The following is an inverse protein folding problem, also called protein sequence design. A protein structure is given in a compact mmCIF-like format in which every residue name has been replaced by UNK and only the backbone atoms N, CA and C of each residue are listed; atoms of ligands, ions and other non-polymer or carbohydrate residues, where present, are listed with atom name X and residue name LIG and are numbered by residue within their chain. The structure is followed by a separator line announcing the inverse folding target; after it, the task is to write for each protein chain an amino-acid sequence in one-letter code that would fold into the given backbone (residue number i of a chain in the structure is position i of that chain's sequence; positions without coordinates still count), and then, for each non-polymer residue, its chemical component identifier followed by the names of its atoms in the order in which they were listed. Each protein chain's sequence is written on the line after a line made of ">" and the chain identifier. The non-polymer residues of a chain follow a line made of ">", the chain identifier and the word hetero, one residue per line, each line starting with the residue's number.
data_IF_903053392508
#
_entry.id   IF_903053392508
#
_cell.length_a   1.000
_cell.length_b   1.000
_cell.length_c   1.000
_cell.angle_alpha   90.00
_cell.angle_beta   90.00
_cell.angle_gamma   90.00
#
_symmetry.space_group_name_H-M   'P 1'
#
loop_
_entity.id
_entity.type
_entity.pdbx_description
1 polymer ?
#
# COMPACT_ATOMS: atom_id res chain seq x y z
N UNK A 1 -20.45 -61.95 15.51
CA UNK A 1 -19.71 -59.98 15.34
C UNK A 1 -20.88 -59.64 14.51
N UNK A 2 -21.79 -59.14 15.14
CA UNK A 2 -22.87 -58.01 14.35
C UNK A 2 -21.97 -56.54 13.71
N UNK A 3 -22.02 -56.83 12.45
CA UNK A 3 -21.40 -55.10 11.60
C UNK A 3 -22.39 -54.26 12.17
N UNK A 4 -22.33 -53.47 12.67
CA UNK A 4 -23.01 -52.39 13.00
C UNK A 4 -22.81 -51.51 12.00
N UNK A 5 -23.79 -51.42 11.51
CA UNK A 5 -24.34 -50.61 9.95
C UNK A 5 -24.06 -49.32 10.46
N UNK A 6 -23.24 -48.14 10.27
CA UNK A 6 -22.81 -47.32 10.74
C UNK A 6 -24.40 -46.40 9.56
N UNK A 7 -24.84 -45.31 10.35
CA UNK A 7 -26.07 -45.08 9.84
C UNK A 7 -25.42 -43.38 9.33
N UNK A 8 -25.66 -43.56 7.79
CA UNK A 8 -25.35 -42.26 7.09
C UNK A 8 -25.95 -40.78 7.59
N UNK A 9 -25.21 -39.53 8.04
CA UNK A 9 -26.17 -38.48 7.69
C UNK A 9 -25.71 -37.81 6.39
N UNK A 10 -26.80 -36.94 6.53
CA UNK A 10 -26.47 -36.13 5.09
C UNK A 10 -25.63 -35.05 5.84
N UNK A 11 -24.99 -33.98 4.92
CA UNK A 11 -24.28 -32.67 5.30
C UNK A 11 -25.16 -31.69 6.13
N UNK A 12 -26.08 -31.58 5.98
CA UNK A 12 -27.16 -30.91 6.79
C UNK A 12 -27.37 -31.48 8.37
N UNK A 13 -27.50 -32.59 8.40
CA UNK A 13 -27.90 -33.39 9.80
C UNK A 13 -26.72 -32.96 10.22
N UNK A 14 -25.83 -33.33 9.99
CA UNK A 14 -24.18 -33.19 10.36
C UNK A 14 -24.13 -31.24 11.10
N UNK A 15 -24.30 -30.58 10.38
CA UNK A 15 -24.17 -29.24 10.54
C UNK A 15 -25.48 -29.05 11.45
N UNK A 16 -26.39 -29.17 11.45
CA UNK A 16 -27.18 -29.53 12.62
C UNK A 16 -27.50 -30.34 14.04
N UNK A 17 -26.27 -31.19 14.35
CA UNK A 17 -26.06 -32.15 15.46
C UNK A 17 -24.85 -31.04 15.84
N UNK A 18 -23.76 -30.38 14.82
CA UNK A 18 -22.69 -29.81 15.08
C UNK A 18 -23.02 -28.78 16.02
N UNK A 19 -24.19 -27.58 15.62
CA UNK A 19 -24.32 -26.49 15.95
C UNK A 19 -25.33 -26.56 17.21
N UNK A 20 -25.90 -28.15 17.92
CA UNK A 20 -26.67 -28.18 18.55
C UNK A 20 -26.04 -28.86 19.92
N UNK A 21 -24.63 -29.10 19.71
CA UNK A 21 -23.70 -29.31 21.02
C UNK A 21 -23.05 -28.05 21.72
N UNK A 22 -24.10 -27.03 21.06
CA UNK A 22 -23.29 -24.96 21.91
C UNK A 22 -21.99 -24.96 22.46
N UNK A 23 -21.16 -25.56 20.92
CA UNK A 23 -19.51 -24.74 21.83
C UNK A 23 -19.61 -24.04 20.97
N UNK A 24 -19.49 -23.08 22.66
CA UNK A 24 -19.02 -20.87 21.97
C UNK A 24 -17.58 -21.78 22.48
N UNK A 25 -16.63 -20.71 21.86
CA UNK A 25 -15.34 -20.67 22.43
C UNK A 25 -15.30 -19.26 23.32
N UNK A 26 -14.06 -19.29 24.60
CA UNK A 26 -13.85 -18.09 25.50
C UNK A 26 -13.83 -17.24 24.68
N UNK A 27 -13.51 -15.92 25.03
CA UNK A 27 -12.95 -14.56 24.13
C UNK A 27 -11.94 -14.55 25.30
N UNK A 28 -10.78 -14.35 24.54
CA UNK A 28 -9.38 -13.50 25.38
C UNK A 28 -8.61 -12.16 24.39
N UNK A 29 -8.22 -11.52 25.13
CA UNK A 29 -6.66 -10.76 24.95
C UNK A 29 -5.75 -11.79 25.54
N UNK A 30 -5.14 -11.46 23.78
CA UNK A 30 -3.76 -12.58 23.74
C UNK A 30 -2.81 -10.82 23.21
N UNK A 31 -1.35 -11.20 23.31
CA UNK A 31 -0.15 -10.23 22.83
C UNK A 31 -0.36 -10.94 21.52
N UNK A 32 0.41 -9.88 20.21
CA UNK A 32 -0.27 -9.95 19.01
C UNK A 32 1.03 -11.65 18.73
N UNK A 33 1.82 -11.42 18.89
CA UNK A 33 3.00 -12.62 18.94
C UNK A 33 2.46 -14.04 19.29
N UNK A 34 1.11 -14.07 20.37
CA UNK A 34 1.02 -15.30 20.63
C UNK A 34 -0.27 -15.69 19.94
N UNK A 35 -1.06 -14.39 18.37
CA UNK A 35 -2.54 -14.48 18.17
C UNK A 35 -2.18 -15.46 17.34
N UNK A 36 -0.87 -16.41 16.83
CA UNK A 36 -0.99 -16.98 15.50
C UNK A 36 -1.99 -18.13 16.04
N UNK A 37 -2.80 -18.61 14.72
CA UNK A 37 -3.42 -19.81 14.95
C UNK A 37 -4.91 -19.27 15.42
N UNK A 38 -5.00 -18.62 16.54
CA UNK A 38 -6.21 -18.31 16.77
C UNK A 38 -7.10 -17.56 15.96
N UNK A 39 -8.67 -17.62 16.58
CA UNK A 39 -9.93 -16.89 15.75
C UNK A 39 -10.30 -15.61 16.33
N UNK A 40 -9.83 -14.41 15.33
CA UNK A 40 -10.52 -13.37 15.74
C UNK A 40 -11.79 -13.51 16.37
N UNK A 41 -12.25 -12.68 17.62
CA UNK A 41 -13.48 -12.51 18.20
C UNK A 41 -14.39 -11.38 17.63
N UNK A 42 -13.24 -10.30 16.85
CA UNK A 42 -14.21 -9.04 16.19
C UNK A 42 -13.09 -8.49 15.14
N UNK A 43 -13.91 -8.05 14.22
CA UNK A 43 -13.50 -7.36 13.49
C UNK A 43 -12.22 -6.08 13.62
N UNK A 44 -11.17 -6.11 13.00
CA UNK A 44 -10.02 -5.42 13.10
C UNK A 44 -10.18 -4.32 12.32
N UNK A 45 -10.21 -2.89 12.42
CA UNK A 45 -10.40 -1.84 11.54
C UNK A 45 -9.00 -1.03 11.81
N UNK A 46 -8.31 -0.44 10.45
CA UNK A 46 -7.20 0.69 10.41
C UNK A 46 -7.64 1.95 10.74
N UNK A 47 -6.99 2.91 11.79
CA UNK A 47 -7.30 3.68 12.25
C UNK A 47 -6.53 4.94 11.62
N UNK A 48 -5.92 4.75 10.47
CA UNK A 48 -4.70 5.35 9.18
C UNK A 48 -5.36 5.08 8.51
N UNK A 49 -4.78 5.92 7.30
CA UNK A 49 -4.26 5.19 5.46
C UNK A 49 -3.15 4.80 5.87
N UNK A 50 -2.82 3.76 4.94
CA UNK A 50 -1.67 2.89 4.80
C UNK A 50 -1.01 3.11 3.08
N UNK A 51 -0.34 4.04 2.56
CA UNK A 51 0.58 5.01 3.55
C UNK A 51 -0.41 6.43 3.52
N UNK A 52 0.24 6.98 4.91
CA UNK A 52 -0.72 8.29 5.36
C UNK A 52 -0.46 9.22 4.44
N UNK A 53 -0.11 9.42 3.21
CA UNK A 53 0.32 10.35 2.44
C UNK A 53 0.78 9.87 0.84
N UNK A 54 0.65 10.68 0.39
CA UNK A 54 1.33 10.38 -1.07
C UNK A 54 2.90 10.26 -1.40
N UNK A 55 3.11 9.29 -2.01
CA UNK A 55 4.71 9.59 -1.92
C UNK A 55 5.09 8.81 -3.11
N UNK A 56 6.61 9.04 -3.54
CA UNK A 56 7.25 8.35 -4.73
C UNK A 56 7.04 6.98 -4.09
N UNK A 57 6.89 6.34 -5.55
CA UNK A 57 7.26 4.96 -5.90
C UNK A 57 8.80 4.61 -6.37
N UNK A 58 9.57 5.39 -6.76
CA UNK A 58 10.56 5.38 -7.84
C UNK A 58 11.37 6.53 -6.77
N UNK A 59 12.93 6.36 -7.30
CA UNK A 59 13.66 7.30 -7.32
C UNK A 59 13.72 8.45 -8.84
N UNK A 60 13.71 9.60 -8.45
CA UNK A 60 13.81 10.21 -9.85
C UNK A 60 13.49 11.57 -9.28
N UNK A 61 12.29 12.07 -10.17
CA UNK A 61 12.25 13.78 -10.53
C UNK A 61 10.80 14.31 -9.74
N UNK A 62 9.96 14.60 -8.92
CA UNK A 62 8.46 15.16 -9.11
C UNK A 62 8.47 16.58 -9.80
N UNK A 63 7.75 15.95 -10.59
CA UNK A 63 7.27 16.76 -11.47
C UNK A 63 5.68 16.97 -11.27
N UNK A 64 4.99 18.48 -11.85
CA UNK A 64 3.73 17.68 -13.28
C UNK A 64 3.73 17.59 -14.43
N UNK A 65 3.14 16.42 -14.32
CA UNK A 65 2.66 15.44 -15.64
C UNK A 65 2.80 16.43 -17.47
N UNK A 66 1.73 17.43 -17.21
CA UNK A 66 1.78 18.17 -17.81
C UNK A 66 2.92 18.99 -18.79
N UNK A 67 3.88 18.91 -17.97
CA UNK A 67 5.17 19.80 -18.21
C UNK A 67 5.91 18.80 -18.93
N UNK A 68 5.90 17.47 -18.88
CA UNK A 68 6.66 16.60 -19.74
C UNK A 68 5.79 16.38 -20.97
N UNK A 69 4.74 15.94 -21.29
CA UNK A 69 4.65 15.37 -22.28
C UNK A 69 4.63 15.68 -23.78
N UNK A 70 5.73 16.54 -24.11
CA UNK A 70 6.79 16.96 -25.32
C UNK A 70 7.79 16.64 -25.08
N UNK A 71 7.92 15.80 -24.09
CA UNK A 71 9.61 15.31 -23.71
C UNK A 71 9.90 13.84 -24.79
N UNK A 72 11.14 14.10 -25.45
CA UNK A 72 11.18 12.95 -26.22
C UNK A 72 12.77 12.41 -25.57
N UNK A 73 13.33 11.44 -26.16
CA UNK A 73 14.79 11.00 -26.23
C UNK A 73 15.58 12.39 -27.01
N UNK A 74 15.08 12.66 -28.59
CA UNK A 74 15.62 13.60 -29.47
C UNK A 74 15.45 14.99 -29.45
N UNK A 75 14.28 15.20 -28.68
CA UNK A 75 13.71 16.39 -28.12
C UNK A 75 13.45 16.41 -26.27
N UNK A 76 14.81 16.51 -25.61
CA UNK A 76 13.89 16.78 -24.27
C UNK A 76 13.40 17.69 -23.74
N UNK A 77 12.56 17.71 -22.70
CA UNK A 77 12.33 18.73 -22.14
C UNK A 77 12.92 19.50 -20.94
N UNK A 78 13.30 20.51 -21.04
CA UNK A 78 14.01 21.13 -19.30
C UNK A 78 13.45 21.60 -18.55
N UNK A 79 13.29 21.48 -17.31
CA UNK A 79 12.52 21.35 -16.13
C UNK A 79 13.65 22.10 -15.01
N UNK A 80 13.46 23.32 -14.41
CA UNK A 80 14.49 23.85 -13.38
C UNK A 80 14.36 22.83 -12.01
N UNK A 81 15.78 22.50 -11.80
CA UNK A 81 15.50 22.19 -10.46
C UNK A 81 15.34 22.65 -9.27
N UNK A 82 14.29 22.43 -8.55
CA UNK A 82 13.56 23.69 -7.33
C UNK A 82 14.28 22.79 -5.80
N UNK A 83 15.21 21.52 -5.82
CA UNK A 83 15.95 21.08 -4.79
C UNK A 83 15.36 19.65 -4.69
N UNK A 84 16.00 19.11 -3.50
CA UNK A 84 16.04 17.25 -3.25
C UNK A 84 14.89 17.23 -1.78
N UNK A 85 14.23 16.32 -2.11
CA UNK A 85 13.40 15.58 -1.04
C UNK A 85 13.67 14.20 -0.35
N UNK A 86 13.83 14.26 0.63
CA UNK A 86 13.94 12.84 1.50
C UNK A 86 13.29 12.48 2.12
N UNK A 87 13.10 11.07 2.23
CA UNK A 87 12.15 10.38 3.01
C UNK A 87 12.51 10.95 4.12
N UNK A 88 10.85 10.69 5.06
CA UNK A 88 10.72 10.95 6.36
C UNK A 88 11.65 12.93 6.56
N UNK A 89 11.15 13.31 5.46
CA UNK A 89 10.99 14.94 5.66
C UNK A 89 9.64 15.37 5.33
N UNK A 90 8.72 16.50 5.32
CA UNK A 90 7.76 17.12 4.84
C UNK A 90 8.49 18.19 4.11
N UNK A 91 7.61 17.75 2.54
CA UNK A 91 8.99 19.00 1.80
C UNK A 91 8.19 20.17 2.34
N UNK A 92 8.84 21.30 1.99
CA UNK A 92 8.87 23.04 1.95
C UNK A 92 9.00 23.31 0.68
N UNK A 93 9.16 22.53 -0.31
CA UNK A 93 9.07 22.78 -1.95
C UNK A 93 7.76 22.61 -2.54
N UNK A 94 7.39 23.78 -2.99
CA UNK A 94 6.34 23.72 -4.22
C UNK A 94 7.06 23.81 -5.37
N UNK A 95 6.24 22.59 -6.31
CA UNK A 95 6.22 22.48 -7.75
C UNK A 95 5.69 23.20 -8.20
N UNK A 96 5.76 24.59 -9.40
CA UNK A 96 5.74 24.98 -10.32
C UNK A 96 5.78 24.79 -11.84
N UNK A 97 5.70 25.26 -12.66
CA UNK A 97 5.33 25.26 -13.89
C UNK A 97 6.66 25.46 -14.60
N UNK A 98 7.46 24.12 -15.24
CA UNK A 98 8.64 24.14 -15.66
C UNK A 98 9.95 23.71 -14.41
N UNK A 99 9.02 23.34 -13.53
CA UNK A 99 10.20 22.94 -12.21
C UNK A 99 10.01 21.40 -12.18
N UNK A 100 10.83 21.14 -11.34
CA UNK A 100 10.94 19.75 -10.77
C UNK A 100 11.94 19.56 -9.31
N UNK A 101 11.75 18.72 -8.69
CA UNK A 101 12.69 18.45 -7.79
C UNK A 101 13.11 17.03 -7.39
N UNK A 102 14.06 16.57 -7.20
CA UNK A 102 14.81 15.41 -6.86
C UNK A 102 14.27 14.56 -5.37
N UNK A 103 13.63 13.41 -5.98
CA UNK A 103 12.59 12.92 -5.01
C UNK A 103 13.24 11.26 -5.06
N UNK A 104 13.54 11.07 -3.60
CA UNK A 104 13.83 9.41 -3.39
C UNK A 104 12.61 8.69 -2.59
N UNK A 105 12.78 7.51 -2.91
CA UNK A 105 11.46 6.49 -2.86
C UNK A 105 11.06 6.38 -1.69
N UNK A 106 9.47 6.47 -1.50
CA UNK A 106 8.77 6.63 0.00
C UNK A 106 8.60 8.10 0.49
N UNK A 107 9.78 8.69 -0.48
CA UNK A 107 9.36 10.37 0.35
C UNK A 107 8.35 11.23 0.13
N UNK A 108 7.74 11.81 0.50
CA UNK A 108 6.61 12.64 0.62
C UNK A 108 6.43 13.18 -0.86
N UNK A 109 5.22 13.30 -1.93
CA UNK A 109 4.93 14.03 -2.66
C UNK A 109 4.90 15.54 -2.73
N UNK A 110 5.85 16.78 -3.09
CA UNK A 110 5.57 18.46 -3.19
C UNK A 110 4.67 18.84 -3.70
N UNK A 111 3.87 19.42 -2.78
CA UNK A 111 2.89 20.32 -3.39
C UNK A 111 2.89 20.76 -4.84
N UNK A 112 1.96 20.95 -5.72
CA UNK A 112 2.22 20.97 -7.15
C UNK A 112 2.70 19.80 -8.10
N UNK A 113 3.06 19.40 -7.77
CA UNK A 113 3.44 17.75 -8.21
C UNK A 113 2.71 16.77 -8.36
N UNK A 114 2.18 16.12 -9.37
CA UNK A 114 1.59 14.89 -9.31
C UNK A 114 1.78 13.57 -10.48
N UNK A 115 3.39 13.80 -10.36
CA UNK A 115 3.93 12.77 -11.29
C UNK A 115 5.72 12.52 -10.50
N UNK A 116 5.94 11.08 -10.79
CA UNK A 116 7.71 10.92 -10.45
C UNK A 116 8.34 10.61 -11.73
N UNK A 117 9.14 11.30 -12.57
CA UNK A 117 9.90 10.80 -13.95
C UNK A 117 11.15 10.17 -12.79
N UNK A 118 11.14 8.77 -13.27
CA UNK A 118 12.33 8.00 -12.88
C UNK A 118 13.49 8.72 -13.12
N UNK A 119 14.83 8.36 -12.72
CA UNK A 119 16.13 8.67 -12.86
C UNK A 119 16.70 8.13 -13.95
N UNK A 120 15.92 6.89 -14.74
CA UNK A 120 16.75 6.57 -15.98
C UNK A 120 16.56 6.83 -16.79
N UNK A 121 15.05 8.25 -17.06
CA UNK A 121 14.66 9.01 -18.25
C UNK A 121 14.99 10.30 -17.67
N UNK A 122 15.86 10.44 -17.30
CA UNK A 122 16.45 12.03 -16.62
C UNK A 122 17.81 12.50 -17.23
N UNK A 123 18.24 13.38 -17.90
CA UNK A 123 20.09 13.68 -17.60
C UNK A 123 20.00 15.06 -16.75
N UNK A 124 20.89 15.23 -16.10
CA UNK A 124 21.18 16.42 -15.27
C UNK A 124 22.36 16.98 -16.50
N UNK A 125 21.99 18.70 -16.86
CA UNK A 125 22.47 19.36 -17.39
C UNK A 125 22.46 20.76 -17.00
N UNK A 126 22.83 21.42 -15.52
CA UNK A 126 22.19 22.66 -15.20
C UNK A 126 21.12 22.38 -14.77
N UNK A 127 20.01 21.81 -15.34
CA UNK A 127 18.54 21.69 -15.20
C UNK A 127 18.20 20.30 -16.00
N UNK A 128 16.98 19.74 -15.28
CA UNK A 128 16.33 18.47 -15.56
C UNK A 128 16.31 18.09 -16.76
N UNK A 129 16.81 17.42 -17.64
CA UNK A 129 16.21 17.14 -18.81
C UNK A 129 15.53 15.70 -18.63
N UNK A 130 14.26 15.54 -19.15
CA UNK A 130 13.29 14.83 -18.57
C UNK A 130 13.39 14.45 -20.83
N UNK A 131 13.27 13.19 -20.72
CA UNK A 131 13.66 12.64 -22.02
C UNK A 131 12.39 11.72 -22.64
N UNK A 132 11.38 11.42 -21.44
CA UNK A 132 10.37 10.69 -21.56
C UNK A 132 8.96 11.45 -21.32
N UNK A 133 7.77 11.29 -21.44
CA UNK A 133 6.67 11.82 -21.02
C UNK A 133 6.30 11.34 -19.72
N UNK A 134 5.52 11.71 -18.51
CA UNK A 134 5.21 10.96 -17.55
C UNK A 134 3.52 11.07 -17.63
N UNK A 135 2.54 9.77 -17.24
CA UNK A 135 1.45 10.34 -17.29
C UNK A 135 1.20 10.73 -15.52
N UNK A 136 -0.33 11.79 -15.52
CA UNK A 136 -0.82 11.87 -14.11
C UNK A 136 -0.79 10.59 -13.48
N UNK A 137 -0.35 10.82 -11.98
CA UNK A 137 -0.57 10.11 -11.02
C UNK A 137 0.72 8.46 -11.20
N UNK A 138 1.69 8.65 -12.49
CA UNK A 138 2.73 7.46 -12.71
C UNK A 138 3.86 7.85 -11.30
N UNK A 139 4.28 7.18 -11.19
CA UNK A 139 5.34 6.64 -10.10
C UNK A 139 4.90 7.36 -8.96
N UNK A 140 3.66 7.64 -8.48
CA UNK A 140 3.11 8.09 -7.16
C UNK A 140 2.33 6.94 -6.48
N UNK A 141 2.80 6.88 -5.45
CA UNK A 141 1.63 5.66 -4.02
C UNK A 141 1.06 6.79 -3.73
N UNK A 142 -0.58 6.59 -4.00
CA UNK A 142 -1.43 7.55 -2.96
C UNK A 142 -1.58 7.04 -1.49
N UNK A 143 -1.86 7.82 -1.01
CA UNK A 143 -2.26 7.81 0.66
C UNK A 143 -3.36 6.81 0.66
N UNK A 144 -3.77 5.88 1.24
CA UNK A 144 -4.29 4.73 1.96
C UNK A 144 -4.35 3.63 0.65
N UNK A 145 -3.42 3.56 -0.39
CA UNK A 145 -3.56 2.37 -1.95
C UNK A 145 -2.81 0.98 -1.05
N UNK A 146 -2.68 1.21 0.18
CA UNK A 146 -2.59 -0.48 0.79
C UNK A 146 -3.78 -0.91 2.02
N UNK A 147 -4.16 0.01 2.60
CA UNK A 147 -5.23 0.23 3.66
C UNK A 147 -5.48 1.42 3.88
N UNK A 148 -7.00 1.42 3.60
CA UNK A 148 -7.73 2.88 3.49
C UNK A 148 -8.02 2.80 5.81
N UNK A 149 -7.96 4.04 6.36
CA UNK A 149 -9.06 4.18 7.45
C UNK A 149 -10.07 3.66 7.06
N UNK A 150 -11.12 3.06 8.37
CA UNK A 150 -12.39 2.41 8.90
C UNK A 150 -12.13 1.32 7.86
N UNK A 151 -11.34 0.83 7.20
CA UNK A 151 -11.49 -0.50 6.63
C UNK A 151 -10.72 -1.41 7.05
N UNK A 152 -11.70 -2.86 7.18
CA UNK A 152 -11.15 -4.02 8.39
C UNK A 152 -10.58 -4.68 7.03
N UNK A 153 -9.31 -4.74 7.21
CA UNK A 153 -8.49 -5.79 6.85
C UNK A 153 -8.78 -7.17 7.30
N UNK A 154 -8.77 -7.15 8.12
CA UNK A 154 -9.30 -8.62 9.26
C UNK A 154 -10.56 -8.43 9.45
N UNK A 155 -11.70 -9.39 8.97
CA UNK A 155 -13.25 -9.81 9.77
C UNK A 155 -13.06 -10.79 10.33
N UNK A 156 -14.07 -10.63 11.51
CA UNK A 156 -13.92 -11.80 13.06
C UNK A 156 -14.06 -13.14 12.22
N UNK A 157 -13.81 -14.34 12.78
CA UNK A 157 -13.88 -15.86 12.52
C UNK A 157 -12.92 -16.36 11.66
N UNK A 158 -11.65 -15.04 10.89
CA UNK A 158 -10.83 -15.57 10.29
C UNK A 158 -9.59 -16.24 11.27
N UNK A 159 -8.85 -17.17 10.83
CA UNK A 159 -8.35 -17.67 11.62
C UNK A 159 -6.82 -16.51 11.56
N UNK A 160 -6.09 -16.36 12.61
CA UNK A 160 -5.01 -14.63 12.41
C UNK A 160 -3.67 -15.39 10.98
N UNK A 161 -3.40 -14.98 9.86
CA UNK A 161 -2.62 -15.72 9.41
C UNK A 161 -1.24 -15.66 9.97
N UNK A 162 -0.82 -14.76 11.03
CA UNK A 162 0.33 -14.57 11.26
C UNK A 162 1.05 -15.87 11.75
N UNK A 163 1.82 -16.41 11.16
CA UNK A 163 3.00 -17.41 11.60
C UNK A 163 4.33 -16.54 11.93
N UNK A 164 4.65 -16.30 13.44
CA UNK A 164 5.99 -16.12 13.94
C UNK A 164 7.10 -17.15 13.41
N UNK A 165 7.89 -17.01 11.97
CA UNK A 165 8.44 -17.65 11.62
C UNK A 165 9.77 -18.05 12.96
N UNK A 166 10.04 -19.28 13.17
CA UNK A 166 10.95 -19.73 14.58
C UNK A 166 12.52 -18.92 13.78
N UNK A 167 12.84 -18.21 14.38
CA UNK A 167 14.29 -17.82 14.66
C UNK A 167 15.49 -18.81 14.81
#
# INVERSE_FOLDING_TARGET
>A
MQKEFRKLVTINDANRIIESLGISAGISEVKIQDASGLILAEDVFSEVDVPPFDRAAMDGFAVRASDTFKAREDRPVSLKLAGSILPGVNPDIQIKEGEAAEIATGAVMPAGADSVVMVEYTRMDRDVLVLRPVSINENVMHAGADIMAGVHPLVEQVRCPWRSSPL
#
